data_IF_350189759702
#
_entry.id   IF_350189759702
#
_cell.length_a   1.000
_cell.length_b   1.000
_cell.length_c   1.000
_cell.angle_alpha   90.00
_cell.angle_beta   90.00
_cell.angle_gamma   90.00
#
_symmetry.space_group_name_H-M   'P 1'
#
loop_
_entity.id
_entity.type
_entity.pdbx_description
1 polymer ?
#
# COMPACT_ATOMS: atom_id res chain seq x y z
N UNK A 1 13.68 -2.87 -8.30
CA UNK A 1 14.71 -2.26 -7.94
C UNK A 1 14.99 -1.15 -8.61
N UNK A 2 14.75 -0.89 -10.26
CA UNK A 2 14.67 0.05 -11.03
C UNK A 2 13.64 1.01 -10.86
N UNK A 3 11.93 0.77 -10.55
CA UNK A 3 11.10 1.69 -10.13
C UNK A 3 11.05 2.70 -9.08
N UNK A 4 12.34 2.65 -7.94
CA UNK A 4 12.37 3.73 -6.78
C UNK A 4 12.59 4.76 -7.47
N UNK A 5 13.77 4.71 -7.73
CA UNK A 5 14.42 6.14 -8.69
C UNK A 5 14.05 6.84 -9.65
N UNK A 6 13.05 5.86 -10.39
CA UNK A 6 12.02 6.38 -11.48
C UNK A 6 10.91 6.84 -11.11
N UNK A 7 10.06 6.83 -9.51
CA UNK A 7 9.24 7.54 -8.97
C UNK A 7 9.76 8.97 -8.43
N UNK A 8 10.79 8.70 -7.88
CA UNK A 8 11.42 9.88 -7.43
C UNK A 8 11.76 11.29 -8.64
N UNK A 9 12.46 10.64 -9.60
CA UNK A 9 12.34 11.75 -11.18
C UNK A 9 11.27 12.19 -11.53
N UNK A 10 10.24 11.25 -11.28
CA UNK A 10 8.88 11.40 -11.83
C UNK A 10 8.11 13.12 -10.95
N UNK A 11 8.43 12.47 -9.18
CA UNK A 11 8.26 13.45 -8.66
C UNK A 11 8.83 15.13 -8.41
N UNK A 12 10.22 14.81 -8.64
CA UNK A 12 10.37 16.05 -9.29
C UNK A 12 10.88 17.05 -10.50
N UNK A 13 10.64 16.38 -11.45
CA UNK A 13 9.95 16.81 -12.59
C UNK A 13 8.30 17.09 -12.63
N UNK A 14 7.23 16.82 -11.47
CA UNK A 14 6.12 17.44 -11.76
C UNK A 14 6.39 18.67 -11.06
N UNK A 15 7.29 18.61 -10.15
CA UNK A 15 7.14 20.07 -9.66
C UNK A 15 8.09 21.26 -10.37
N UNK A 16 9.06 20.82 -11.41
CA UNK A 16 9.32 21.74 -12.47
C UNK A 16 8.83 22.23 -13.34
N UNK A 17 7.38 21.70 -13.94
CA UNK A 17 6.22 22.20 -14.43
C UNK A 17 5.10 22.78 -13.84
N UNK A 18 4.43 23.72 -15.26
CA UNK A 18 3.29 24.31 -14.98
C UNK A 18 3.04 24.66 -13.73
N UNK A 19 1.76 24.11 -12.85
CA UNK A 19 1.03 25.42 -11.94
C UNK A 19 2.27 25.22 -10.56
N UNK A 20 2.70 24.11 -10.44
CA UNK A 20 3.63 23.24 -9.23
C UNK A 20 4.72 24.29 -9.09
N UNK A 21 5.27 24.97 -10.54
CA UNK A 21 6.46 25.40 -10.36
C UNK A 21 6.42 26.90 -9.89
N UNK A 22 5.25 27.26 -10.30
CA UNK A 22 4.97 29.01 -9.84
C UNK A 22 4.44 29.12 -8.54
N UNK A 23 4.49 27.72 -7.60
CA UNK A 23 4.03 27.79 -6.28
C UNK A 23 5.40 27.20 -5.13
N UNK A 24 6.29 26.47 -6.30
CA UNK A 24 7.59 26.11 -5.69
C UNK A 24 8.93 27.15 -5.50
N UNK A 25 9.47 27.54 -4.44
CA UNK A 25 10.82 28.16 -4.42
C UNK A 25 11.93 27.50 -4.12
N UNK A 26 11.83 26.30 -3.42
CA UNK A 26 13.29 25.63 -3.63
C UNK A 26 12.65 24.14 -3.66
N UNK A 27 13.68 23.25 -3.86
CA UNK A 27 13.69 21.47 -3.21
C UNK A 27 14.42 21.71 -2.49
N UNK A 28 13.82 21.12 -1.27
CA UNK A 28 14.48 20.88 0.08
C UNK A 28 15.14 19.44 -0.10
N UNK A 29 14.30 18.42 -0.20
CA UNK A 29 14.66 16.99 -0.63
C UNK A 29 14.21 16.11 -1.29
N UNK A 30 14.87 15.57 -2.13
CA UNK A 30 16.49 15.66 -1.73
C UNK A 30 17.12 16.02 -2.11
N UNK A 31 16.50 17.52 -2.69
CA UNK A 31 17.66 18.85 -2.69
C UNK A 31 18.64 18.68 -4.45
N UNK A 32 18.59 19.81 -4.70
CA UNK A 32 18.90 20.28 -5.80
C UNK A 32 20.32 19.85 -6.08
N UNK A 33 21.07 18.88 -5.30
CA UNK A 33 22.44 18.21 -5.80
C UNK A 33 22.56 16.44 -5.83
N UNK A 34 20.85 16.43 -5.71
CA UNK A 34 20.83 14.86 -5.74
C UNK A 34 20.30 14.93 -7.28
N UNK A 35 20.77 14.58 -8.52
CA UNK A 35 20.40 14.80 -9.79
C UNK A 35 20.60 13.37 -10.29
N UNK A 36 22.03 12.41 -9.75
CA UNK A 36 22.57 11.39 -10.51
C UNK A 36 21.18 10.26 -9.74
N UNK A 37 20.97 8.84 -10.61
CA UNK A 37 20.00 8.06 -10.25
C UNK A 37 20.57 6.81 -9.39
N UNK A 38 21.64 6.63 -9.19
CA UNK A 38 22.45 6.14 -8.40
C UNK A 38 22.36 7.19 -7.20
N UNK A 39 22.44 8.50 -7.35
CA UNK A 39 22.52 9.42 -6.05
C UNK A 39 20.61 9.77 -5.37
N UNK A 40 19.81 9.57 -6.10
CA UNK A 40 18.24 9.36 -5.88
C UNK A 40 17.88 8.00 -5.27
N UNK A 41 19.00 7.00 -6.07
CA UNK A 41 18.42 5.77 -5.33
C UNK A 41 18.89 5.43 -3.92
N UNK A 42 20.43 5.76 -3.52
CA UNK A 42 21.07 5.96 -2.74
C UNK A 42 19.80 6.77 -1.70
N UNK A 43 19.70 7.95 -1.89
CA UNK A 43 18.67 8.70 -1.18
C UNK A 43 17.28 7.68 -0.78
N UNK A 44 16.76 7.56 -1.61
CA UNK A 44 15.31 6.81 -1.36
C UNK A 44 15.82 5.39 -0.39
N UNK A 45 17.01 4.97 -0.41
CA UNK A 45 17.32 3.84 0.93
C UNK A 45 17.58 4.42 1.89
N UNK A 46 17.82 5.51 2.12
CA UNK A 46 18.37 5.97 3.37
C UNK A 46 17.21 6.70 4.01
N UNK A 47 16.19 7.44 3.34
CA UNK A 47 14.94 7.90 3.82
C UNK A 47 13.40 7.39 3.24
N UNK A 48 13.74 6.24 2.54
CA UNK A 48 12.57 5.99 2.02
C UNK A 48 12.41 4.78 3.04
N UNK A 49 10.59 5.19 3.85
CA UNK A 49 10.18 4.29 5.04
C UNK A 49 8.77 3.99 4.35
N UNK A 50 8.53 2.80 5.21
CA UNK A 50 6.74 2.40 4.63
C UNK A 50 5.94 3.02 5.08
N UNK A 51 4.68 3.36 3.97
CA UNK A 51 3.81 4.47 3.95
C UNK A 51 3.07 3.84 4.95
N UNK A 52 3.02 2.58 5.76
CA UNK A 52 1.83 2.62 6.83
C UNK A 52 1.15 1.47 6.21
N UNK A 53 0.90 1.46 4.73
CA UNK A 53 0.09 0.46 4.13
C UNK A 53 0.21 -0.82 4.01
N UNK A 54 0.52 -1.57 4.89
CA UNK A 54 1.01 -3.41 5.24
C UNK A 54 -0.43 -4.11 4.57
N UNK A 55 0.16 -5.07 3.77
CA UNK A 55 -1.05 -6.25 3.31
C UNK A 55 0.21 -7.53 3.34
N UNK A 56 -0.71 -8.37 3.42
CA UNK A 56 -0.38 -9.66 3.46
C UNK A 56 0.34 -10.66 4.80
N UNK A 57 -0.32 -9.44 5.30
CA UNK A 57 0.02 -10.55 7.44
C UNK A 57 -0.37 -11.13 7.76
N UNK A 58 -1.91 -10.62 7.27
CA UNK A 58 -3.12 -11.90 7.45
C UNK A 58 -3.21 -12.17 6.12
N UNK A 59 -2.91 -12.37 5.25
CA UNK A 59 -3.24 -12.99 3.75
C UNK A 59 -4.21 -13.97 3.86
N UNK A 60 -5.48 -13.43 3.08
CA UNK A 60 -6.92 -14.50 2.85
C UNK A 60 -6.28 -15.20 1.55
N UNK A 61 -6.54 -16.69 1.89
CA UNK A 61 -7.23 -17.44 0.60
C UNK A 61 -7.62 -19.04 0.54
N UNK A 62 -7.60 -19.75 0.04
CA UNK A 62 -8.08 -21.62 0.00
C UNK A 62 -7.12 -22.47 0.47
N UNK A 63 -5.82 -22.03 0.54
CA UNK A 63 -4.46 -22.56 0.47
C UNK A 63 -4.02 -22.73 2.30
N UNK A 64 -4.03 -23.68 2.58
CA UNK A 64 -3.51 -23.56 4.33
C UNK A 64 -2.57 -23.15 5.04
N UNK A 65 -1.64 -22.80 4.19
CA UNK A 65 -0.65 -21.51 4.20
C UNK A 65 -0.89 -20.29 4.52
N UNK A 66 -2.45 -19.28 4.14
CA UNK A 66 -2.88 -18.57 4.34
C UNK A 66 -3.30 -17.88 5.93
N UNK A 67 -3.34 -17.22 6.57
CA UNK A 67 -3.85 -17.17 7.76
C UNK A 67 -5.09 -16.90 7.73
N UNK A 68 -5.52 -16.23 7.01
CA UNK A 68 -7.09 -16.39 6.88
C UNK A 68 -7.97 -17.04 5.57
N UNK A 69 -9.38 -17.51 5.67
CA UNK A 69 -10.21 -18.13 4.86
C UNK A 69 -10.48 -16.97 4.05
N UNK A 70 -11.43 -17.08 2.65
CA UNK A 70 -11.76 -16.17 1.73
C UNK A 70 -13.33 -15.94 2.69
N UNK A 71 -13.86 -16.53 3.82
CA UNK A 71 -14.50 -15.64 4.60
C UNK A 71 -13.96 -14.67 5.87
N UNK A 72 -12.83 -14.15 5.50
CA UNK A 72 -11.78 -13.82 6.75
C UNK A 72 -11.94 -14.46 7.87
N UNK A 73 -11.86 -15.17 8.17
CA UNK A 73 -11.82 -16.26 9.55
C UNK A 73 -10.19 -16.65 9.75
N UNK A 74 -9.85 -16.35 10.96
CA UNK A 74 -8.64 -16.87 10.87
C UNK A 74 -8.82 -18.65 11.48
N UNK A 75 -7.51 -18.77 10.46
CA UNK A 75 -7.60 -20.38 10.46
C UNK A 75 -7.12 -21.26 12.11
N UNK A 76 -7.53 -22.06 12.42
CA UNK A 76 -7.15 -23.07 13.46
C UNK A 76 -7.82 -22.17 14.64
N UNK A 77 -8.28 -20.77 14.39
CA UNK A 77 -9.05 -19.92 15.89
C UNK A 77 -10.49 -20.25 15.45
N UNK A 78 -11.35 -20.57 16.67
CA UNK A 78 -13.08 -20.24 16.41
C UNK A 78 -13.43 -18.82 16.35
N UNK A 79 -14.17 -18.06 15.44
CA UNK A 79 -15.20 -17.02 16.37
C UNK A 79 -14.09 -15.49 16.05
N UNK A 80 -12.77 -15.86 15.32
CA UNK A 80 -11.81 -14.43 15.00
C UNK A 80 -12.14 -14.55 13.85
N UNK A 81 -11.87 -13.38 13.36
CA UNK A 81 -11.72 -12.42 12.10
C UNK A 81 -10.65 -11.54 12.08
N UNK A 82 -9.80 -11.38 10.69
CA UNK A 82 -9.12 -10.19 10.60
C UNK A 82 -9.72 -9.08 9.43
N UNK A 83 -10.15 -8.01 10.02
CA UNK A 83 -10.71 -7.48 8.95
C UNK A 83 -10.02 -5.91 8.34
N UNK A 84 -8.97 -6.12 7.85
CA UNK A 84 -8.20 -4.66 7.27
C UNK A 84 -7.22 -5.30 5.99
N UNK A 85 -6.33 -4.25 5.60
CA UNK A 85 -5.63 -4.42 4.54
C UNK A 85 -4.37 -5.61 4.81
N UNK A 86 -4.47 -6.37 6.06
CA UNK A 86 -3.50 -7.00 5.73
C UNK A 86 -4.00 -8.64 5.46
N UNK A 87 -5.07 -8.33 4.77
CA UNK A 87 -5.50 -9.56 4.45
C UNK A 87 -5.77 -10.23 2.71
N UNK A 88 -5.41 -9.05 2.38
CA UNK A 88 -4.91 -8.54 1.08
C UNK A 88 -3.59 -9.02 0.55
N UNK A 89 -3.96 -10.14 -0.33
CA UNK A 89 -2.20 -11.10 -0.92
C UNK A 89 -1.56 -9.93 -1.06
N UNK A 90 -1.54 -8.80 -2.00
CA UNK A 90 -0.52 -8.30 -2.65
C UNK A 90 -0.95 -6.61 -2.27
N UNK A 91 -0.30 -5.65 -2.11
CA UNK A 91 -0.91 -3.91 -2.63
C UNK A 91 -1.35 -3.89 -3.72
N UNK A 92 -2.86 -2.95 -3.82
CA UNK A 92 -3.20 -2.23 -4.89
C UNK A 92 -2.40 -1.19 -5.63
N UNK A 93 -2.49 -0.73 -6.85
CA UNK A 93 -1.96 0.12 -7.68
C UNK A 93 -2.39 1.39 -6.98
N UNK A 94 -3.26 1.57 -6.04
CA UNK A 94 -3.29 2.98 -5.37
C UNK A 94 -3.88 2.78 -4.16
N UNK A 95 -4.51 3.96 -3.20
CA UNK A 95 -4.57 3.63 -2.28
C UNK A 95 -5.41 3.17 -1.46
N UNK A 96 -4.60 2.68 -0.47
CA UNK A 96 -5.42 1.48 0.36
C UNK A 96 -6.70 1.75 1.31
N UNK A 97 -7.19 2.93 1.40
CA UNK A 97 -8.36 3.37 1.75
C UNK A 97 -9.33 3.00 1.36
N UNK A 98 -9.87 3.43 0.11
CA UNK A 98 -11.21 2.87 -0.93
C UNK A 98 -11.12 0.97 -0.38
N UNK A 99 -9.72 0.29 -0.55
CA UNK A 99 -9.62 -1.10 -0.26
C UNK A 99 -9.99 -1.81 1.08
N UNK A 100 -9.53 -0.83 1.97
CA UNK A 100 -10.08 -1.47 3.83
C UNK A 100 -11.28 -0.96 3.57
N UNK A 101 -12.38 0.14 3.03
CA UNK A 101 -13.68 -0.01 3.14
C UNK A 101 -14.69 -0.91 2.54
N UNK A 102 -13.53 -1.64 1.54
CA UNK A 102 -14.21 -2.83 0.71
C UNK A 102 -14.39 -4.18 1.48
N UNK A 103 -13.44 -3.87 1.91
CA UNK A 103 -12.88 -5.31 3.35
C UNK A 103 -14.09 -5.34 4.17
N UNK A 104 -14.32 -4.13 4.93
CA UNK A 104 -15.14 -4.24 5.93
C UNK A 104 -16.40 -4.24 5.62
N UNK A 105 -17.19 -3.27 4.50
CA UNK A 105 -17.87 -3.90 4.10
C UNK A 105 -18.56 -5.38 4.43
N UNK A 106 -17.44 -5.85 2.70
CA UNK A 106 -17.72 -7.38 2.68
C UNK A 106 -17.60 -8.44 4.15
N UNK A 107 -17.04 -8.07 5.24
CA UNK A 107 -16.83 -8.31 6.60
C UNK A 107 -18.06 -8.47 7.18
N UNK A 108 -18.57 -7.44 7.15
CA UNK A 108 -20.07 -6.97 8.12
C UNK A 108 -21.11 -7.78 6.60
N UNK A 109 -21.53 -7.90 5.94
CA UNK A 109 -21.96 -8.74 4.94
C UNK A 109 -22.20 -10.28 5.73
N UNK A 110 -20.57 -10.78 5.67
CA UNK A 110 -20.64 -11.72 6.07
C UNK A 110 -20.61 -12.09 7.58
N UNK A 111 -20.46 -11.20 8.05
CA UNK A 111 -20.89 -11.13 9.91
C UNK A 111 -22.75 -11.39 9.89
N UNK A 112 -23.42 -10.77 9.51
CA UNK A 112 -24.60 -10.15 9.36
C UNK A 112 -25.47 -11.81 8.27
N UNK A 113 -24.58 -12.43 7.87
CA UNK A 113 -25.38 -13.76 6.84
C UNK A 113 -26.33 -13.29 5.71
N UNK A 114 -25.79 -11.89 5.52
CA UNK A 114 -26.33 -10.78 4.34
C UNK A 114 -25.54 -11.61 2.80
N UNK A 115 -23.91 -12.35 2.73
CA UNK A 115 -23.43 -12.67 1.62
C UNK A 115 -23.61 -14.27 1.57
N UNK A 116 -23.01 -14.67 0.60
CA UNK A 116 -23.44 -16.11 0.46
C UNK A 116 -21.69 -16.39 1.42
N UNK A 117 -21.74 -17.59 1.75
CA UNK A 117 -20.22 -18.08 2.54
C UNK A 117 -19.82 -19.13 1.96
N UNK A 118 -20.01 -18.98 0.53
CA UNK A 118 -19.43 -19.61 -0.78
C UNK A 118 -18.20 -19.30 -1.14
#
# INVERSE_FOLDING_TARGET
MASDAGGLRVACKTYEIGAPKRCSVDEITPGEDVVADDERFDFARRVGSGAVHYTGICKMGSSDSNVTDTQLRVRGVSGLRVVDNSVLPSPVSGGMNATAIVVAERAAGLIRGRLPTS
#
